data_IF_602208228169
#
_entry.id   IF_602208228169
#
_cell.length_a   1.000
_cell.length_b   1.000
_cell.length_c   1.000
_cell.angle_alpha   90.00
_cell.angle_beta   90.00
_cell.angle_gamma   90.00
#
_symmetry.space_group_name_H-M   'P 1'
#
loop_
_entity.id
_entity.type
_entity.pdbx_description
1 polymer ?
#
# COMPACT_ATOMS: atom_id res chain seq x y z
N UNK A 1 4.29 -24.18 6.47
CA UNK A 1 3.16 -22.76 7.03
C UNK A 1 3.01 -21.97 5.24
N UNK A 2 1.94 -21.94 4.91
CA UNK A 2 1.76 -21.25 3.51
C UNK A 2 1.90 -19.90 4.33
N UNK A 3 3.21 -18.94 3.06
CA UNK A 3 2.93 -17.82 3.46
C UNK A 3 1.98 -16.97 3.15
N UNK A 4 1.53 -15.90 3.99
CA UNK A 4 0.23 -15.01 4.14
C UNK A 4 0.43 -14.14 2.61
N UNK A 5 0.03 -13.70 1.77
CA UNK A 5 0.62 -12.82 1.00
C UNK A 5 -0.37 -11.18 1.38
N UNK A 6 0.97 -10.76 1.06
CA UNK A 6 0.41 -9.30 1.58
C UNK A 6 0.78 -8.28 0.60
N UNK A 7 -0.31 -7.32 0.11
CA UNK A 7 -0.56 -6.68 -0.86
C UNK A 7 -0.60 -5.43 -0.06
N UNK A 8 0.46 -4.83 -0.63
CA UNK A 8 0.20 -2.86 -0.58
C UNK A 8 -0.02 -2.64 -1.81
N UNK A 9 -1.55 -1.85 -1.87
CA UNK A 9 -1.69 -0.58 -3.03
C UNK A 9 -1.71 0.11 -2.65
N UNK A 10 -0.56 1.00 -3.57
CA UNK A 10 -0.28 2.26 -3.70
C UNK A 10 -1.40 3.29 -4.65
N UNK A 11 -1.60 4.12 -4.23
CA UNK A 11 -2.01 4.90 -4.77
C UNK A 11 -1.88 6.79 -4.64
N UNK A 12 -1.15 7.66 -6.07
CA UNK A 12 -1.12 8.95 -5.45
C UNK A 12 -2.06 9.82 -5.84
N UNK A 13 -2.17 10.46 -4.79
CA UNK A 13 -3.30 11.47 -4.67
C UNK A 13 -3.02 12.73 -4.09
N UNK A 14 -2.99 13.58 -5.11
CA UNK A 14 -2.63 14.97 -5.32
C UNK A 14 -0.65 15.36 -4.60
N UNK A 15 -0.22 14.43 -5.11
CA UNK A 15 1.28 14.28 -4.58
C UNK A 15 1.57 13.88 -3.30
N UNK A 16 0.06 13.50 -2.66
CA UNK A 16 0.33 12.65 -0.87
C UNK A 16 0.19 10.89 -1.69
N UNK A 17 1.30 9.87 -1.39
CA UNK A 17 0.84 9.14 -1.88
C UNK A 17 0.61 7.79 -0.37
N UNK A 18 -0.33 7.10 -0.85
CA UNK A 18 -1.42 6.46 0.35
C UNK A 18 -1.06 4.96 -0.16
N UNK A 19 -0.46 4.30 0.77
CA UNK A 19 -0.53 3.16 1.09
C UNK A 19 -1.28 2.42 1.76
N UNK A 20 -2.27 1.38 1.19
CA UNK A 20 -3.42 0.57 1.98
C UNK A 20 -2.93 -1.26 1.77
N UNK A 21 -2.56 -1.37 2.85
CA UNK A 21 -2.00 -3.15 3.57
C UNK A 21 -3.20 -3.51 3.44
N UNK A 22 -3.26 -4.89 2.38
CA UNK A 22 -4.16 -6.04 2.35
C UNK A 22 -3.70 -7.20 2.70
N UNK A 23 -4.28 -8.04 3.77
CA UNK A 23 -3.39 -9.46 4.67
C UNK A 23 -4.74 -10.05 3.78
N UNK A 24 -4.23 -10.86 2.49
CA UNK A 24 -4.62 -11.64 1.87
C UNK A 24 -6.71 -11.46 2.07
N UNK A 25 -7.19 -13.01 2.37
CA UNK A 25 -8.86 -12.58 2.06
C UNK A 25 -9.68 -11.89 3.73
N UNK A 26 -8.54 -11.61 4.36
CA UNK A 26 -8.89 -11.01 5.94
C UNK A 26 -9.37 -9.59 5.55
N UNK A 27 -8.92 -8.66 4.06
CA UNK A 27 -9.26 -7.46 3.82
C UNK A 27 -7.93 -6.53 4.22
N UNK A 28 -8.57 -5.33 4.93
CA UNK A 28 -7.89 -4.60 5.42
C UNK A 28 -7.22 -4.30 6.20
N UNK A 29 -6.19 -4.05 6.51
CA UNK A 29 -5.11 -4.50 7.13
C UNK A 29 -4.69 -3.12 8.31
N UNK A 30 -4.06 -2.37 7.67
CA UNK A 30 -3.58 -1.21 7.58
C UNK A 30 -3.80 -0.10 6.54
N UNK A 31 -3.68 1.26 7.01
CA UNK A 31 -3.25 2.35 5.94
C UNK A 31 -2.28 3.04 6.37
N UNK A 32 -1.04 3.39 5.28
CA UNK A 32 0.02 4.24 5.54
C UNK A 32 -0.02 5.44 5.18
N UNK A 33 0.36 6.67 4.55
CA UNK A 33 0.39 7.87 4.00
C UNK A 33 2.11 8.41 3.83
N UNK A 34 2.58 8.51 2.98
CA UNK A 34 3.77 8.62 2.27
C UNK A 34 3.80 10.08 1.54
N UNK A 35 4.74 10.96 2.25
CA UNK A 35 4.85 12.21 1.60
C UNK A 35 5.83 12.24 0.69
N UNK A 36 6.30 10.74 0.28
CA UNK A 36 7.46 11.36 -0.50
C UNK A 36 7.31 9.50 -1.37
N UNK A 37 7.99 9.17 -2.61
CA UNK A 37 8.24 7.97 -3.22
C UNK A 37 9.74 7.68 -2.14
N UNK A 38 10.60 8.01 -1.47
CA UNK A 38 11.87 7.64 -0.60
C UNK A 38 11.42 7.23 0.60
N UNK A 39 9.91 7.75 1.23
CA UNK A 39 9.45 7.29 3.03
C UNK A 39 8.72 5.86 2.29
N UNK A 40 8.32 5.88 0.86
CA UNK A 40 7.31 4.65 0.54
C UNK A 40 8.66 3.00 0.58
N UNK A 41 10.03 3.55 0.03
CA UNK A 41 11.38 3.11 -0.10
C UNK A 41 11.46 2.34 1.00
N UNK A 42 11.89 3.53 1.79
CA UNK A 42 11.97 2.99 3.28
C UNK A 42 11.55 2.17 4.14
N UNK A 43 9.65 2.22 3.86
CA UNK A 43 9.40 1.71 4.73
C UNK A 43 9.00 0.28 4.22
N UNK A 44 8.71 -0.32 3.08
CA UNK A 44 8.98 -1.55 2.25
C UNK A 44 10.70 -2.10 2.72
N UNK A 45 11.79 -1.08 2.88
CA UNK A 45 12.01 -1.60 3.51
C UNK A 45 12.80 -2.24 5.14
N UNK A 46 12.24 -1.77 5.74
CA UNK A 46 11.43 -1.72 6.98
C UNK A 46 10.31 -2.87 7.57
N UNK A 47 10.03 -3.79 6.26
CA UNK A 47 8.88 -4.44 6.57
C UNK A 47 9.62 -6.00 6.24
N UNK A 48 10.93 -5.86 5.10
CA UNK A 48 11.84 -7.10 4.98
C UNK A 48 12.11 -7.71 6.40
N UNK A 49 11.90 -9.44 5.79
CA UNK A 49 12.22 -10.45 6.92
C UNK A 49 11.77 -10.36 7.94
N UNK A 50 10.72 -9.76 8.33
CA UNK A 50 9.70 -9.67 9.26
C UNK A 50 8.52 -10.38 9.37
N UNK A 51 7.98 -11.00 10.32
CA UNK A 51 6.49 -11.18 10.45
C UNK A 51 5.40 -9.98 9.37
N UNK A 52 5.45 -10.55 8.29
CA UNK A 52 4.29 -9.42 7.76
C UNK A 52 4.67 -8.63 6.99
N UNK A 53 6.19 -9.30 6.59
CA UNK A 53 6.72 -8.64 5.15
C UNK A 53 5.75 -8.41 3.80
N UNK A 54 6.17 -7.41 3.45
CA UNK A 54 4.85 -7.32 2.30
C UNK A 54 5.40 -7.96 1.00
N UNK A 55 4.87 -8.46 0.33
CA UNK A 55 5.35 -9.72 -1.10
C UNK A 55 5.30 -8.59 -2.22
N UNK A 56 4.09 -8.21 -2.86
CA UNK A 56 3.76 -7.59 -3.69
C UNK A 56 3.30 -6.57 -3.19
N UNK A 57 3.25 -5.38 -4.43
CA UNK A 57 2.77 -3.87 -4.36
C UNK A 57 2.03 -4.06 -5.71
N UNK A 58 0.84 -3.46 -5.78
CA UNK A 58 0.05 -2.93 -6.46
C UNK A 58 -0.10 -1.28 -6.76
N UNK A 59 0.67 -1.20 -7.55
CA UNK A 59 0.73 0.60 -8.00
C UNK A 59 -0.46 0.91 -8.96
N UNK A 60 -1.64 1.88 -8.54
CA UNK A 60 -2.46 2.16 -9.43
C UNK A 60 -1.95 2.97 -10.43
N UNK A 61 -0.96 3.91 -10.30
CA UNK A 61 -0.28 5.13 -10.85
C UNK A 61 0.66 5.10 -10.53
N UNK A 62 1.76 5.51 -11.98
CA UNK A 62 3.11 5.26 -12.10
C UNK A 62 3.87 5.67 -11.17
N UNK A 63 3.84 6.72 -9.63
CA UNK A 63 4.56 7.42 -9.49
C UNK A 63 5.94 7.08 -9.05
N UNK A 64 5.58 5.98 -7.78
CA UNK A 64 6.86 4.97 -7.57
C UNK A 64 7.15 4.32 -7.77
N UNK A 65 6.87 3.68 -9.41
CA UNK A 65 7.24 2.23 -10.20
C UNK A 65 8.63 1.49 -9.84
N UNK A 66 9.20 2.35 -10.13
CA UNK A 66 10.73 2.57 -10.41
C UNK A 66 11.34 2.13 -9.17
N UNK A 67 10.97 2.75 -8.01
CA UNK A 67 11.50 3.45 -6.94
C UNK A 67 11.13 1.67 -5.93
N UNK A 68 9.99 1.25 -6.22
CA UNK A 68 9.44 -0.25 -5.78
C UNK A 68 10.41 -0.99 -6.30
N UNK A 69 10.43 -1.21 -7.21
CA UNK A 69 11.28 -2.26 -7.87
C UNK A 69 12.72 -2.32 -7.67
N UNK A 70 13.42 -1.50 -6.90
CA UNK A 70 15.03 -1.14 -6.04
C UNK A 70 14.42 -2.33 -5.29
N UNK A 71 13.28 -1.92 -4.59
CA UNK A 71 13.23 -3.03 -2.78
C UNK A 71 12.99 -4.03 -3.31
N UNK A 72 12.83 -4.89 -4.18
CA UNK A 72 13.16 -6.19 -4.52
C UNK A 72 11.68 -6.88 -3.96
N UNK A 73 10.91 -6.53 -4.09
CA UNK A 73 8.93 -6.63 -3.92
C UNK A 73 8.51 -6.55 -5.49
N UNK A 74 7.70 -8.08 -5.11
CA UNK A 74 7.14 -7.95 -6.34
C UNK A 74 5.99 -6.78 -6.87
N UNK A 75 6.42 -6.10 -7.93
CA UNK A 75 4.99 -4.96 -8.62
C UNK A 75 4.34 -5.87 -9.62
N UNK A 76 2.63 -5.93 -9.13
CA UNK A 76 2.05 -6.65 -9.65
C UNK A 76 0.87 -5.69 -10.18
N UNK A 77 0.23 -5.88 -11.52
CA UNK A 77 -1.20 -5.45 -12.02
C UNK A 77 -2.54 -6.10 -11.55
N UNK A 78 -3.19 -5.06 -11.52
CA UNK A 78 -4.82 -5.63 -11.15
C UNK A 78 -5.19 -6.44 -11.81
N UNK A 79 -4.84 -7.09 -13.02
CA UNK A 79 -5.38 -8.32 -13.73
C UNK A 79 -4.88 -9.62 -12.97
N UNK A 80 -3.40 -9.38 -12.97
CA UNK A 80 -3.08 -10.37 -12.11
C UNK A 80 -3.03 -11.03 -10.82
N UNK A 81 -4.14 -9.90 -10.27
CA UNK A 81 -4.27 -10.74 -9.01
C UNK A 81 -5.86 -11.67 -8.89
N UNK A 82 -5.76 -12.17 -8.02
CA UNK A 82 -6.64 -13.25 -8.45
C UNK A 82 -7.93 -12.62 -8.09
N UNK A 83 -9.18 -13.34 -8.83
CA UNK A 83 -10.91 -12.91 -8.98
C UNK A 83 -10.90 -12.25 -7.62
N UNK A 84 -11.09 -13.72 -6.25
CA UNK A 84 -11.31 -13.63 -5.17
C UNK A 84 -11.09 -12.75 -4.02
N UNK A 85 -9.70 -11.69 -4.62
CA UNK A 85 -8.62 -10.56 -4.13
C UNK A 85 -9.38 -9.12 -4.26
N UNK A 86 -9.92 -9.35 -6.07
CA UNK A 86 -10.59 -8.03 -6.38
C UNK A 86 -11.06 -7.04 -5.40
N UNK A 87 -11.96 -7.58 -4.97
CA UNK A 87 -13.10 -6.58 -3.93
C UNK A 87 -12.71 -5.97 -3.54
N UNK A 88 -11.18 -6.50 -2.26
CA UNK A 88 -11.16 -6.04 -1.26
C UNK A 88 -9.60 -5.15 -1.57
N UNK A 89 -9.25 -5.33 -3.35
CA UNK A 89 -8.26 -4.09 -4.07
C UNK A 89 -9.16 -2.92 -4.06
N UNK A 90 -10.51 -3.22 -5.06
CA UNK A 90 -10.62 -1.78 -5.37
C UNK A 90 -11.79 -1.52 -3.85
N UNK A 91 -11.73 -2.24 -2.48
CA UNK A 91 -12.03 -1.43 -1.67
C UNK A 91 -11.15 -0.52 -0.81
N UNK A 92 -9.70 -1.01 -0.89
CA UNK A 92 -7.90 -0.44 -0.45
C UNK A 92 -8.06 0.55 -1.47
N UNK A 93 -8.38 0.77 -2.88
CA UNK A 93 -8.32 1.84 -3.54
C UNK A 93 -9.25 2.73 -3.29
N UNK A 94 -10.53 2.71 -3.14
CA UNK A 94 -11.49 3.80 -2.80
C UNK A 94 -11.20 4.20 -0.80
N UNK A 95 -10.64 3.49 -0.05
CA UNK A 95 -9.85 3.68 1.16
C UNK A 95 -9.20 4.46 0.76
N UNK A 96 -7.91 4.00 -0.07
CA UNK A 96 -6.62 5.61 -0.17
C UNK A 96 -6.87 6.57 -0.71
N UNK A 97 -7.92 6.77 -1.51
CA UNK A 97 -8.69 8.26 -2.60
C UNK A 97 -9.37 8.90 -1.53
N UNK A 98 -9.92 8.14 -0.17
CA UNK A 98 -11.00 8.88 0.37
C UNK A 98 -9.67 9.33 1.43
N UNK A 99 -9.01 8.87 2.08
CA UNK A 99 -7.78 9.16 3.11
C UNK A 99 -6.85 10.29 2.83
N UNK A 100 -6.33 10.10 1.30
CA UNK A 100 -5.45 10.93 0.51
C UNK A 100 -6.66 12.10 0.52
N UNK A 101 -8.11 12.52 0.14
CA UNK A 101 -8.59 13.48 0.00
C UNK A 101 -8.55 14.26 1.03
N UNK A 102 -9.09 13.51 2.31
CA UNK A 102 -9.30 13.98 3.61
C UNK A 102 -8.15 14.52 4.35
N UNK A 103 -6.73 14.33 4.14
CA UNK A 103 -5.98 14.58 4.34
C UNK A 103 -5.47 15.78 3.55
N UNK A 104 -5.41 15.44 2.48
CA UNK A 104 -5.21 17.01 1.91
C UNK A 104 -6.30 18.07 2.30
N UNK A 105 -7.49 18.10 2.81
CA UNK A 105 -8.21 19.09 3.11
C UNK A 105 -7.90 19.68 4.76
N UNK A 106 -6.61 19.08 5.44
CA UNK A 106 -6.50 19.31 6.65
C UNK A 106 -6.83 18.25 7.65
N UNK A 107 -8.33 17.35 7.10
CA UNK A 107 -8.75 16.84 8.15
C UNK A 107 -8.76 15.73 8.76
N UNK A 108 -7.63 15.20 8.84
CA UNK A 108 -6.59 13.76 9.90
C UNK A 108 -6.08 14.02 9.83
N UNK A 109 -5.65 14.22 11.59
CA UNK A 109 -4.33 14.13 12.28
C UNK A 109 -3.93 12.69 12.00
N UNK A 110 -2.73 12.82 11.42
CA UNK A 110 -2.52 11.38 11.54
C UNK A 110 -1.93 10.32 12.52
N UNK A 111 -3.04 8.98 12.52
CA UNK A 111 -3.02 8.43 14.00
C UNK A 111 -1.41 7.79 13.26
N UNK A 112 -0.88 8.61 13.85
CA UNK A 112 1.03 7.97 14.18
C UNK A 112 0.49 6.94 15.35
N UNK A 113 0.52 5.73 15.07
CA UNK A 113 -0.02 4.32 16.08
C UNK A 113 1.49 4.48 16.93
N UNK A 114 1.33 4.84 18.05
CA UNK A 114 3.13 4.49 19.18
C UNK A 114 3.87 3.61 18.24
N UNK A 115 5.05 4.14 18.80
CA UNK A 115 6.15 3.67 18.66
C UNK A 115 6.72 2.23 19.61
#
# INVERSE_FOLDING_TARGET
MKLERRILVVVDVCKLIVGVLLRGVLGVEHVEIFSSCEELKEFLASKKGVAGEINCVLPVNDACVDRVREARVEVVNIIGIPRRLRREVYEAIHLAVEVGARARAGMIEVLRADK
#
